data_IF_307665616578
#
_entry.id   IF_307665616578
#
_cell.length_a   1.000
_cell.length_b   1.000
_cell.length_c   1.000
_cell.angle_alpha   90.00
_cell.angle_beta   90.00
_cell.angle_gamma   90.00
#
_symmetry.space_group_name_H-M   'P 1'
#
loop_
_entity.id
_entity.type
_entity.pdbx_description
1 polymer ?
#
# COMPACT_ATOMS: atom_id res chain seq x y z
N UNK A 1 11.99 -1.00 6.95
CA UNK A 1 11.62 -2.28 6.53
C UNK A 1 11.74 -2.51 7.96
N UNK A 2 10.75 -2.93 8.74
CA UNK A 2 10.28 -3.96 10.02
C UNK A 2 10.34 -5.49 9.90
N UNK A 3 10.71 -5.91 10.68
CA UNK A 3 10.89 -7.26 10.33
C UNK A 3 9.96 -8.19 11.34
N UNK A 4 9.19 -9.01 10.79
CA UNK A 4 8.17 -9.48 11.44
C UNK A 4 8.50 -10.72 11.92
N UNK A 5 7.48 -11.50 12.82
CA UNK A 5 7.81 -12.14 14.00
C UNK A 5 7.97 -13.78 12.87
N UNK A 6 7.98 -13.94 11.59
CA UNK A 6 8.10 -15.22 11.08
C UNK A 6 9.23 -14.99 10.13
N UNK A 7 10.01 -13.95 10.27
CA UNK A 7 11.46 -14.03 9.79
C UNK A 7 11.07 -13.47 8.04
N UNK A 8 10.23 -12.90 7.79
CA UNK A 8 9.82 -12.00 6.12
C UNK A 8 10.00 -10.70 6.60
N UNK A 9 10.68 -9.88 5.77
CA UNK A 9 11.09 -8.52 6.14
C UNK A 9 9.84 -7.80 5.02
N UNK A 10 9.48 -6.98 5.86
CA UNK A 10 7.95 -6.14 5.59
C UNK A 10 8.77 -4.91 4.59
N UNK A 11 8.51 -5.14 3.44
CA UNK A 11 8.92 -3.63 2.42
C UNK A 11 7.46 -3.02 2.08
N UNK A 12 8.23 -1.74 2.44
CA UNK A 12 7.23 -0.15 2.53
C UNK A 12 7.84 1.09 2.48
N UNK A 13 7.12 1.78 1.63
CA UNK A 13 7.75 3.09 1.95
C UNK A 13 6.65 3.96 2.51
N UNK A 14 7.14 4.87 3.45
CA UNK A 14 7.00 5.93 3.86
C UNK A 14 6.79 7.37 3.18
N UNK A 15 5.60 7.94 3.53
CA UNK A 15 5.45 9.24 3.44
C UNK A 15 4.32 10.18 4.08
N UNK A 16 4.32 11.59 4.01
CA UNK A 16 3.88 12.43 5.25
C UNK A 16 3.31 13.46 4.02
N UNK A 17 1.85 13.85 4.09
CA UNK A 17 1.51 14.64 3.27
C UNK A 17 0.71 15.78 3.87
N UNK A 18 1.13 17.06 4.03
CA UNK A 18 0.47 18.00 4.61
C UNK A 18 -0.34 18.97 3.56
N UNK A 19 -1.76 19.10 4.54
CA UNK A 19 -2.16 20.29 3.53
C UNK A 19 -3.06 21.05 4.50
N UNK A 20 -2.67 22.29 4.47
CA UNK A 20 -3.55 23.42 4.97
C UNK A 20 -4.31 24.39 3.79
N UNK A 21 -6.24 24.21 4.52
CA UNK A 21 -6.99 24.95 3.84
C UNK A 21 -6.94 26.14 4.79
N UNK A 22 -7.94 26.89 4.39
CA UNK A 22 -8.47 28.17 5.05
C UNK A 22 -8.65 27.99 6.92
N UNK A 23 -9.30 26.90 6.84
CA UNK A 23 -9.99 26.87 8.39
C UNK A 23 -9.96 25.20 8.70
N UNK A 24 -9.18 24.36 7.88
CA UNK A 24 -8.72 22.99 8.24
C UNK A 24 -7.05 22.46 8.15
N UNK A 25 -7.04 21.13 8.50
CA UNK A 25 -5.55 20.73 8.10
C UNK A 25 -5.46 19.19 8.08
N UNK A 26 -5.04 18.49 7.29
CA UNK A 26 -4.79 17.58 6.94
C UNK A 26 -3.30 16.90 6.73
N UNK A 27 -3.54 15.82 7.66
CA UNK A 27 -2.46 14.89 7.25
C UNK A 27 -2.11 13.57 7.10
N UNK A 28 -1.73 13.14 5.82
CA UNK A 28 -1.93 11.94 5.29
C UNK A 28 -0.56 10.58 5.12
N UNK A 29 -0.65 10.14 5.90
CA UNK A 29 0.19 8.92 6.06
C UNK A 29 0.07 7.76 5.30
N UNK A 30 1.20 8.09 4.54
CA UNK A 30 0.88 7.50 3.22
C UNK A 30 2.45 6.22 2.93
N UNK A 31 1.45 5.15 3.09
CA UNK A 31 2.45 3.68 3.43
C UNK A 31 2.41 2.74 1.66
N UNK A 32 3.43 2.53 1.21
CA UNK A 32 3.16 1.69 -0.14
C UNK A 32 3.49 0.58 0.18
N UNK A 33 2.73 -0.43 -0.38
CA UNK A 33 2.96 -1.59 -0.41
C UNK A 33 3.14 -2.15 -1.85
N UNK A 34 4.00 -3.64 -1.82
CA UNK A 34 4.51 -4.07 -2.84
C UNK A 34 3.16 -4.97 -3.48
N UNK A 35 2.98 -4.91 -4.74
CA UNK A 35 1.70 -5.81 -5.10
C UNK A 35 2.10 -7.29 -5.98
N UNK A 36 3.67 -7.54 -5.74
CA UNK A 36 3.66 -9.13 -6.12
C UNK A 36 3.38 -9.72 -5.42
N UNK A 37 2.76 -11.11 -5.83
CA UNK A 37 2.39 -12.40 -5.43
C UNK A 37 2.98 -12.61 -4.06
N UNK A 38 4.45 -12.27 -4.27
CA UNK A 38 5.30 -12.96 -3.22
C UNK A 38 5.20 -12.42 -1.94
N UNK A 39 4.99 -11.03 -1.64
CA UNK A 39 4.77 -10.36 -0.64
C UNK A 39 3.31 -10.51 0.16
N UNK A 40 2.15 -10.89 -1.13
CA UNK A 40 0.87 -11.35 -0.83
C UNK A 40 0.83 -11.14 1.08
N UNK A 41 1.32 -12.29 1.25
CA UNK A 41 1.15 -12.36 2.70
C UNK A 41 1.32 -11.42 4.30
N UNK A 42 2.48 -9.76 3.17
CA UNK A 42 2.93 -9.27 4.25
C UNK A 42 1.85 -7.97 3.99
N UNK A 43 0.75 -8.05 3.20
CA UNK A 43 0.31 -6.43 3.04
C UNK A 43 -0.90 -6.59 3.82
N UNK A 44 -1.71 -7.37 3.97
CA UNK A 44 -2.54 -7.43 5.46
C UNK A 44 -1.78 -6.80 6.64
N UNK A 45 -0.47 -6.54 6.73
CA UNK A 45 0.39 -6.12 8.32
C UNK A 45 0.20 -4.60 7.97
N UNK A 46 0.36 -4.22 6.25
CA UNK A 46 0.47 -2.47 6.04
C UNK A 46 -0.66 -2.15 5.75
N UNK A 47 -1.96 -2.83 5.60
CA UNK A 47 -3.37 -2.45 5.32
C UNK A 47 -3.53 -2.19 6.88
N UNK A 48 -3.56 -2.68 7.85
CA UNK A 48 -4.30 -2.79 9.07
C UNK A 48 -4.28 -1.25 9.85
N UNK A 49 -5.54 -0.97 9.72
CA UNK A 49 -5.76 0.71 10.39
C UNK A 49 -5.62 1.67 9.69
N UNK A 50 -5.54 0.98 8.36
CA UNK A 50 -6.05 2.55 7.22
C UNK A 50 -7.26 3.06 7.15
N UNK A 51 -7.37 3.89 6.59
CA UNK A 51 -8.86 4.70 6.32
C UNK A 51 -8.83 4.66 5.11
N UNK A 52 -8.01 4.73 4.31
CA UNK A 52 -8.57 4.32 2.63
C UNK A 52 -7.14 3.54 1.78
N UNK A 53 -7.38 2.80 0.62
CA UNK A 53 -6.67 2.57 -0.33
C UNK A 53 -6.91 2.79 -0.99
N UNK A 54 -5.59 3.25 -2.15
CA UNK A 54 -5.13 3.65 -3.67
C UNK A 54 -4.50 2.72 -4.01
N UNK A 55 -5.42 1.75 -5.19
CA UNK A 55 -5.23 0.65 -5.86
C UNK A 55 -4.63 0.88 -7.14
N UNK A 56 -3.29 0.97 -7.65
CA UNK A 56 -2.66 1.40 -8.60
C UNK A 56 -2.77 0.25 -9.96
N UNK A 57 -2.95 0.52 -10.88
CA UNK A 57 -3.07 -0.94 -12.11
C UNK A 57 -2.37 -0.74 -13.04
N UNK A 58 -2.01 -1.12 -13.78
CA UNK A 58 -1.60 -0.96 -15.09
C UNK A 58 -2.72 -1.29 -16.16
N UNK A 59 -3.06 -0.16 -17.19
CA UNK A 59 -3.72 -0.30 -17.98
C UNK A 59 -4.06 -0.75 -19.55
N UNK A 60 -3.11 -1.51 -19.38
CA UNK A 60 -2.53 -2.59 -20.77
C UNK A 60 -3.48 -3.97 -20.77
N UNK A 61 -3.80 -4.37 -21.43
CA UNK A 61 -5.05 -5.18 -21.49
C UNK A 61 -4.14 -6.66 -20.75
N UNK A 62 -2.75 -6.76 -21.39
CA UNK A 62 -2.07 -8.03 -21.12
C UNK A 62 -1.67 -8.14 -19.23
N UNK A 63 -1.92 -6.78 -18.58
CA UNK A 63 -1.74 -6.84 -16.99
C UNK A 63 -3.01 -6.69 -16.56
N UNK A 64 -4.08 -6.88 -17.21
CA UNK A 64 -5.16 -7.44 -16.48
C UNK A 64 -5.24 -8.07 -15.56
N UNK A 65 -4.89 -9.84 -15.71
CA UNK A 65 -4.72 -11.02 -14.98
C UNK A 65 -3.90 -10.52 -14.27
N UNK A 66 -2.34 -9.59 -14.02
CA UNK A 66 -1.94 -9.22 -13.01
C UNK A 66 -2.58 -8.11 -12.17
N UNK A 67 -3.26 -7.63 -12.45
CA UNK A 67 -4.24 -6.28 -11.76
C UNK A 67 -5.13 -6.75 -10.88
N UNK A 68 -5.75 -8.10 -11.49
CA UNK A 68 -6.86 -8.94 -10.56
C UNK A 68 -6.04 -9.77 -9.51
N UNK A 69 -4.66 -10.65 -9.80
CA UNK A 69 -4.13 -10.71 -9.18
C UNK A 69 -3.66 -10.09 -8.07
N UNK A 70 -3.24 -9.06 -8.07
CA UNK A 70 -3.09 -8.18 -7.06
C UNK A 70 -3.86 -7.55 -6.14
N UNK A 71 -4.70 -7.34 -6.99
CA UNK A 71 -6.04 -7.07 -5.30
C UNK A 71 -6.56 -8.16 -4.74
N UNK A 72 -7.28 -9.12 -5.29
CA UNK A 72 -7.56 -10.46 -4.76
C UNK A 72 -6.51 -11.01 -3.69
#
# INVERSE_FOLDING_TARGET
SIDSTIGRTLFFDFGVLQFEGAEWSLKFLIYSATGQDFYASTRPATLNGVDGIIFVVDSRTQCLQHNIRSWN
#
